data_IF_826996059930
#
_entry.id   IF_826996059930
#
_cell.length_a   1.000
_cell.length_b   1.000
_cell.length_c   1.000
_cell.angle_alpha   90.00
_cell.angle_beta   90.00
_cell.angle_gamma   90.00
#
_symmetry.space_group_name_H-M   'P 1'
#
loop_
_entity.id
_entity.type
_entity.pdbx_description
1 polymer ?
#
# COMPACT_ATOMS: atom_id res chain seq x y z
N UNK A 1 -21.81 -30.72 -18.90
CA UNK A 1 -20.38 -29.67 -19.66
C UNK A 1 -19.16 -30.01 -19.01
N UNK A 2 -18.50 -30.59 -18.44
CA UNK A 2 -17.29 -31.18 -17.90
C UNK A 2 -16.10 -29.81 -18.36
N UNK A 3 -15.61 -28.70 -18.13
CA UNK A 3 -14.73 -28.03 -18.29
C UNK A 3 -13.34 -28.74 -17.91
N UNK A 4 -12.58 -29.24 -18.60
CA UNK A 4 -11.24 -29.96 -18.44
C UNK A 4 -9.95 -28.56 -18.64
N UNK A 5 -10.09 -27.55 -18.07
CA UNK A 5 -9.07 -27.33 -17.62
C UNK A 5 -8.27 -26.41 -16.29
N UNK A 6 -7.07 -27.69 -16.08
CA UNK A 6 -6.41 -27.32 -14.67
C UNK A 6 -5.27 -26.25 -15.47
N UNK A 7 -5.60 -25.20 -15.87
CA UNK A 7 -5.17 -24.07 -15.66
C UNK A 7 -4.03 -24.11 -14.29
N UNK A 8 -3.20 -24.20 -14.97
CA UNK A 8 -1.87 -24.06 -14.11
C UNK A 8 -1.50 -22.06 -13.86
N UNK A 9 -1.27 -22.33 -12.65
CA UNK A 9 -0.80 -20.42 -12.15
C UNK A 9 0.37 -20.13 -13.42
N UNK A 10 0.77 -20.65 -13.79
CA UNK A 10 1.91 -20.26 -14.94
C UNK A 10 1.44 -20.14 -16.39
N UNK A 11 0.12 -20.86 -16.96
CA UNK A 11 -0.69 -20.00 -18.00
C UNK A 11 -1.45 -19.19 -17.79
N UNK A 12 -1.47 -18.31 -16.67
CA UNK A 12 -2.38 -17.04 -16.35
C UNK A 12 -1.05 -16.02 -15.52
N UNK A 13 0.01 -16.30 -15.69
CA UNK A 13 1.25 -15.34 -14.89
C UNK A 13 1.98 -15.14 -16.44
N UNK A 14 2.30 -14.13 -16.88
CA UNK A 14 3.10 -13.56 -17.42
C UNK A 14 4.92 -13.52 -16.87
N UNK A 15 4.75 -15.00 -16.52
CA UNK A 15 6.66 -15.71 -16.06
C UNK A 15 7.46 -14.58 -16.29
N UNK A 16 7.59 -14.90 -17.85
CA UNK A 16 8.99 -14.25 -18.27
C UNK A 16 9.06 -12.91 -18.23
N UNK A 17 7.97 -12.29 -18.26
CA UNK A 17 8.43 -10.56 -17.86
C UNK A 17 9.13 -10.30 -17.04
N UNK A 18 8.71 -11.19 -15.76
CA UNK A 18 8.77 -10.32 -14.02
C UNK A 18 10.16 -11.62 -13.67
N UNK A 19 10.40 -12.27 -14.52
CA UNK A 19 12.20 -13.01 -14.54
C UNK A 19 13.04 -11.97 -15.11
N UNK A 20 12.68 -11.68 -16.36
CA UNK A 20 13.46 -10.45 -16.79
C UNK A 20 13.68 -9.65 -15.78
N UNK A 21 12.52 -8.95 -15.14
CA UNK A 21 12.42 -7.83 -14.63
C UNK A 21 13.34 -8.04 -13.39
N UNK A 22 13.20 -9.26 -12.99
CA UNK A 22 13.99 -9.42 -11.63
C UNK A 22 15.35 -9.83 -11.77
N UNK A 23 15.71 -9.91 -13.59
CA UNK A 23 17.26 -10.09 -13.65
C UNK A 23 18.44 -8.99 -13.79
N UNK A 24 16.89 -7.99 -14.23
CA UNK A 24 17.39 -6.35 -14.27
C UNK A 24 17.81 -6.30 -13.45
N UNK A 25 16.81 -6.20 -11.59
CA UNK A 25 16.89 -5.57 -10.51
C UNK A 25 18.08 -5.61 -9.59
N UNK A 26 18.12 -7.51 -10.09
CA UNK A 26 19.23 -8.42 -9.09
C UNK A 26 21.06 -7.61 -10.16
N UNK A 27 20.61 -7.47 -11.43
CA UNK A 27 21.91 -6.90 -11.34
C UNK A 27 22.27 -5.44 -11.37
N UNK A 28 21.21 -4.51 -11.30
CA UNK A 28 21.38 -3.05 -10.71
C UNK A 28 21.85 -3.54 -9.29
N UNK A 29 20.98 -3.94 -8.32
CA UNK A 29 21.81 -4.94 -7.01
C UNK A 29 23.10 -5.03 -6.99
N UNK A 30 23.41 -5.42 -7.76
CA UNK A 30 25.16 -5.61 -7.89
C UNK A 30 26.05 -4.82 -8.75
N UNK A 31 25.47 -3.24 -8.83
CA UNK A 31 26.02 -2.31 -9.24
C UNK A 31 26.47 -2.62 -10.89
N UNK A 32 25.79 -3.37 -11.73
CA UNK A 32 25.72 -3.68 -12.65
C UNK A 32 24.50 -3.08 -13.90
N UNK A 33 25.26 -1.86 -14.90
CA UNK A 33 24.51 -1.24 -15.57
C UNK A 33 24.00 -1.76 -16.73
N UNK A 34 24.99 -2.95 -17.15
CA UNK A 34 24.78 -3.38 -18.90
C UNK A 34 23.49 -4.03 -19.07
N UNK A 35 23.30 -5.08 -17.86
CA UNK A 35 21.66 -5.72 -18.02
C UNK A 35 20.46 -4.86 -18.43
N UNK A 36 20.52 -3.78 -17.70
CA UNK A 36 19.58 -2.93 -17.38
C UNK A 36 19.18 -1.78 -19.02
N UNK A 37 20.69 -1.65 -19.24
CA UNK A 37 20.87 -0.89 -20.84
C UNK A 37 20.45 -1.81 -22.01
N UNK A 38 20.46 -2.80 -21.02
CA UNK A 38 20.41 -4.11 -22.78
C UNK A 38 18.41 -4.32 -22.69
N UNK A 39 18.24 -4.14 -21.32
CA UNK A 39 16.66 -3.78 -21.35
C UNK A 39 16.24 -2.34 -21.98
N UNK A 40 16.92 -1.44 -21.79
CA UNK A 40 16.58 -0.02 -22.35
C UNK A 40 16.85 -0.04 -24.18
N UNK A 41 17.96 -1.19 -24.50
CA UNK A 41 17.83 -0.83 -26.02
C UNK A 41 16.80 -1.25 -26.47
N UNK A 42 16.70 -2.80 -26.05
CA UNK A 42 15.30 -3.21 -26.51
C UNK A 42 13.49 -3.45 -26.50
N UNK A 43 13.60 -1.99 -25.36
CA UNK A 43 12.23 -1.44 -25.54
C UNK A 43 12.55 -0.13 -26.16
N UNK A 44 13.32 0.54 -26.19
CA UNK A 44 14.03 1.84 -26.88
C UNK A 44 12.36 2.64 -27.19
N UNK A 45 12.00 2.18 -28.49
CA UNK A 45 10.83 2.80 -29.16
C UNK A 45 9.51 2.70 -27.97
N UNK A 46 9.68 2.42 -27.31
CA UNK A 46 7.98 2.47 -26.25
C UNK A 46 8.93 3.36 -25.02
N UNK A 47 10.11 3.12 -24.60
CA UNK A 47 10.65 4.18 -23.67
C UNK A 47 10.35 5.58 -24.29
N UNK A 48 10.34 5.67 -25.50
CA UNK A 48 10.87 7.17 -26.27
C UNK A 48 9.04 7.73 -26.19
N UNK A 49 7.99 6.24 -26.08
CA UNK A 49 7.16 6.74 -26.48
C UNK A 49 6.41 7.50 -24.93
N UNK A 50 6.95 6.66 -23.83
CA UNK A 50 6.62 7.05 -22.59
C UNK A 50 7.29 7.84 -22.13
N UNK A 51 8.49 9.20 -22.64
CA UNK A 51 9.24 10.04 -22.34
C UNK A 51 10.34 9.48 -21.01
N UNK A 52 10.57 8.42 -20.82
CA UNK A 52 11.56 7.51 -19.93
C UNK A 52 12.73 8.17 -19.87
N UNK A 53 12.64 8.50 -18.32
CA UNK A 53 15.01 9.20 -18.71
C UNK A 53 15.84 8.18 -17.93
N UNK A 54 15.30 6.76 -18.17
CA UNK A 54 15.93 5.70 -17.41
C UNK A 54 17.49 5.53 -18.09
N UNK A 55 17.48 5.23 -19.37
CA UNK A 55 18.34 5.20 -20.14
C UNK A 55 19.50 6.17 -20.07
N UNK A 56 19.23 7.63 -19.46
CA UNK A 56 20.05 8.91 -19.60
C UNK A 56 20.80 8.26 -17.75
N UNK A 57 19.92 8.32 -16.88
CA UNK A 57 19.86 8.19 -15.40
C UNK A 57 21.51 7.10 -15.30
N UNK A 58 21.25 6.18 -16.20
CA UNK A 58 22.44 4.84 -16.34
C UNK A 58 23.24 5.63 -16.79
N UNK A 59 23.56 6.26 -17.25
CA UNK A 59 24.67 6.54 -18.00
C UNK A 59 25.24 7.82 -17.24
N UNK A 60 24.77 8.66 -16.49
CA UNK A 60 25.00 9.36 -15.51
C UNK A 60 25.94 7.85 -14.70
N UNK A 61 25.25 7.40 -14.22
CA UNK A 61 25.61 6.23 -13.34
C UNK A 61 27.05 5.87 -13.45
N UNK A 62 27.24 5.51 -14.94
CA UNK A 62 28.39 4.80 -15.37
C UNK A 62 29.70 6.10 -15.68
N UNK A 63 29.25 7.37 -15.79
CA UNK A 63 30.06 8.12 -15.39
C UNK A 63 30.56 8.15 -14.16
N UNK A 64 29.31 8.37 -12.87
CA UNK A 64 29.47 8.38 -11.68
C UNK A 64 30.87 7.30 -11.06
N UNK A 65 30.70 5.97 -11.81
CA UNK A 65 31.42 5.08 -10.95
C UNK A 65 32.92 4.98 -11.99
N UNK A 66 33.12 5.49 -13.03
CA UNK A 66 34.32 6.27 -13.72
C UNK A 66 35.19 6.94 -13.04
N UNK A 67 34.68 8.12 -12.75
CA UNK A 67 35.12 9.45 -11.90
C UNK A 67 35.19 8.47 -9.92
N UNK A 68 34.32 7.40 -9.44
CA UNK A 68 34.96 6.64 -8.40
C UNK A 68 36.05 5.87 -8.36
N UNK A 69 36.22 5.45 -9.63
CA UNK A 69 37.17 4.96 -9.87
C UNK A 69 38.66 5.64 -10.43
N UNK A 70 38.61 7.23 -10.29
CA UNK A 70 39.52 8.14 -10.49
C UNK A 70 39.68 8.00 -12.06
N UNK A 71 38.90 7.19 -12.87
CA UNK A 71 39.16 7.27 -14.81
C UNK A 71 38.58 8.45 -15.31
N UNK A 72 39.18 9.78 -15.19
CA UNK A 72 38.55 10.98 -14.96
C UNK A 72 38.82 10.78 -16.70
N UNK A 73 39.72 10.67 -17.29
CA UNK A 73 39.80 10.96 -19.05
C UNK A 73 38.33 9.99 -19.68
N UNK A 74 38.43 8.77 -19.10
CA UNK A 74 37.04 8.11 -19.67
C UNK A 74 36.14 8.62 -19.31
N UNK A 75 35.68 9.17 -18.45
CA UNK A 75 34.57 9.35 -18.03
C UNK A 75 34.55 11.02 -18.90
N UNK A 76 35.01 11.47 -19.43
CA UNK A 76 35.10 12.56 -20.16
C UNK A 76 34.74 11.95 -21.51
N UNK A 77 35.48 10.69 -22.04
CA UNK A 77 35.11 9.98 -23.10
C UNK A 77 34.03 9.44 -23.38
N UNK A 78 33.11 9.01 -22.25
CA UNK A 78 31.63 8.46 -22.08
C UNK A 78 30.67 9.98 -21.85
N UNK A 79 30.73 11.01 -21.40
CA UNK A 79 30.08 12.27 -21.52
C UNK A 79 30.20 12.78 -23.01
N UNK A 80 31.43 12.78 -23.37
CA UNK A 80 30.90 12.73 -24.90
C UNK A 80 29.98 12.10 -25.77
N UNK A 81 30.43 10.71 -25.48
CA UNK A 81 29.41 9.79 -26.43
C UNK A 81 28.13 9.99 -26.31
N UNK A 82 27.39 10.11 -24.27
CA UNK A 82 26.54 10.11 -24.43
C UNK A 82 25.29 11.18 -24.23
N UNK A 83 26.23 12.42 -23.64
CA UNK A 83 25.28 13.45 -23.34
C UNK A 83 25.47 14.60 -24.51
N UNK A 84 25.68 14.13 -25.89
CA UNK A 84 25.64 15.57 -26.53
C UNK A 84 24.33 15.44 -27.08
N UNK A 85 23.41 14.88 -26.67
CA UNK A 85 22.04 14.68 -27.08
C UNK A 85 21.28 15.44 -25.87
N UNK A 86 22.05 15.62 -24.76
CA UNK A 86 21.12 16.26 -23.76
C UNK A 86 20.33 17.75 -24.19
N UNK A 87 19.43 17.76 -23.75
CA UNK A 87 18.43 19.01 -23.84
C UNK A 87 17.72 19.13 -22.99
N UNK A 88 17.46 20.50 -22.64
CA UNK A 88 16.97 21.16 -21.36
C UNK A 88 17.22 20.81 -19.78
N UNK A 89 16.49 20.47 -19.24
CA UNK A 89 16.62 19.81 -17.68
C UNK A 89 18.18 18.64 -17.52
N UNK A 90 17.88 18.48 -18.78
CA UNK A 90 19.42 17.17 -18.46
C UNK A 90 20.52 17.46 -18.88
N UNK A 91 20.47 19.31 -19.61
CA UNK A 91 21.87 19.80 -19.56
C UNK A 91 22.18 20.41 -18.74
N UNK A 92 20.95 20.86 -16.95
CA UNK A 92 21.50 20.86 -15.76
C UNK A 92 22.20 19.93 -15.05
N UNK A 93 21.35 18.96 -15.35
CA UNK A 93 21.93 17.62 -14.97
C UNK A 93 23.08 17.29 -15.40
N UNK A 94 23.74 17.34 -16.45
CA UNK A 94 25.47 17.05 -17.56
C UNK A 94 26.00 18.04 -16.76
N UNK A 95 25.83 19.45 -16.29
CA UNK A 95 26.69 20.44 -15.97
C UNK A 95 26.79 20.12 -14.25
N UNK A 96 26.32 19.77 -13.69
CA UNK A 96 26.48 19.58 -11.98
C UNK A 96 27.17 18.13 -12.22
N UNK A 97 27.04 17.14 -12.78
CA UNK A 97 27.87 15.69 -13.08
C UNK A 97 29.46 15.71 -13.40
N UNK A 98 29.29 16.89 -15.00
CA UNK A 98 30.57 17.58 -15.35
C UNK A 98 31.48 17.65 -14.24
N UNK A 99 30.69 18.48 -13.02
CA UNK A 99 31.59 19.44 -12.46
C UNK A 99 32.05 18.33 -11.37
N UNK A 100 31.74 17.33 -11.12
CA UNK A 100 32.61 16.27 -10.41
C UNK A 100 33.73 16.23 -10.54
N UNK A 101 34.52 16.45 -12.42
CA UNK A 101 35.77 16.15 -12.78
C UNK A 101 36.64 16.92 -11.83
N UNK A 102 35.94 18.00 -10.96
CA UNK A 102 37.23 19.02 -10.12
C UNK A 102 37.44 18.30 -8.83
N UNK A 103 36.70 17.72 -8.24
CA UNK A 103 36.07 16.98 -7.02
C UNK A 103 36.81 15.86 -6.41
N UNK A 104 37.93 15.58 -5.63
CA UNK A 104 37.87 14.16 -5.46
C UNK A 104 37.03 13.17 -4.87
N UNK A 105 37.00 11.88 -5.25
CA UNK A 105 35.88 11.11 -5.18
C UNK A 105 35.47 10.99 -3.80
N UNK A 106 36.38 11.41 -2.39
CA UNK A 106 36.04 11.83 -1.31
C UNK A 106 35.55 12.70 -0.92
N UNK A 107 34.64 13.86 -1.66
CA UNK A 107 34.26 15.27 -1.47
C UNK A 107 32.66 14.82 -0.76
N UNK A 108 33.06 15.91 0.50
CA UNK A 108 31.93 16.31 1.28
C UNK A 108 30.78 17.74 0.47
N UNK A 109 31.48 18.31 -0.24
CA UNK A 109 30.53 19.40 -0.74
C UNK A 109 29.31 18.73 -1.67
N UNK A 110 28.19 19.29 -0.88
CA UNK A 110 26.78 19.14 -1.63
C UNK A 110 26.96 20.12 -2.98
N UNK A 111 26.06 19.26 -4.07
CA UNK A 111 25.92 18.27 -4.19
C UNK A 111 26.52 17.45 -4.77
N UNK A 112 27.56 17.24 -4.69
CA UNK A 112 28.42 16.41 -5.27
C UNK A 112 28.51 14.77 -4.11
N UNK A 113 28.62 15.03 -3.12
CA UNK A 113 28.43 14.20 -2.31
C UNK A 113 27.17 13.49 -2.24
N UNK A 114 26.24 13.98 -2.42
CA UNK A 114 24.91 13.01 -2.77
C UNK A 114 24.85 12.20 -4.11
N UNK A 115 25.68 12.87 -5.09
CA UNK A 115 25.72 12.51 -6.69
C UNK A 115 26.52 11.01 -6.49
N UNK A 116 27.19 10.66 -5.26
CA UNK A 116 28.26 10.14 -4.73
C UNK A 116 27.40 8.40 -3.83
N UNK A 117 26.55 9.19 -3.44
CA UNK A 117 25.77 8.13 -2.61
C UNK A 117 25.16 6.82 -2.77
N UNK A 118 25.76 5.63 -2.72
CA UNK A 118 24.61 4.47 -2.52
C UNK A 118 23.63 4.39 -3.31
N UNK A 119 22.58 5.43 -2.68
CA UNK A 119 21.29 5.28 -2.44
C UNK A 119 21.13 5.52 -4.09
N UNK A 120 21.74 6.20 -4.62
CA UNK A 120 21.27 6.67 -5.97
C UNK A 120 21.03 5.09 -6.75
N UNK A 121 21.73 4.03 -6.61
CA UNK A 121 21.55 2.56 -6.80
C UNK A 121 20.26 2.22 -7.12
N UNK A 122 19.72 2.59 -5.74
CA UNK A 122 18.05 2.06 -5.39
C UNK A 122 16.93 2.91 -6.01
N UNK A 123 17.65 4.07 -6.12
CA UNK A 123 16.73 5.49 -7.19
C UNK A 123 16.76 4.59 -8.30
N UNK A 124 17.78 3.98 -8.87
CA UNK A 124 17.82 3.76 -10.41
C UNK A 124 16.86 2.25 -10.72
N UNK A 125 16.74 1.22 -9.19
CA UNK A 125 15.70 0.25 -9.46
C UNK A 125 14.47 0.49 -9.26
N UNK A 126 14.38 1.54 -8.92
CA UNK A 126 12.81 2.26 -8.29
C UNK A 126 12.28 2.51 -9.90
N UNK A 127 13.18 3.60 -10.60
CA UNK A 127 12.94 3.97 -11.75
C UNK A 127 12.70 3.23 -12.69
N UNK A 128 13.46 1.50 -12.69
CA UNK A 128 13.71 0.80 -13.88
C UNK A 128 12.10 -0.17 -13.38
N UNK A 129 11.43 -0.46 -11.87
CA UNK A 129 10.63 -0.94 -11.92
C UNK A 129 9.04 -0.18 -12.27
N UNK A 130 9.23 1.20 -11.63
CA UNK A 130 8.05 2.09 -12.38
C UNK A 130 8.16 2.17 -13.83
N UNK A 131 9.33 2.33 -14.72
CA UNK A 131 9.57 2.38 -16.36
C UNK A 131 8.69 0.90 -16.98
N UNK A 132 9.86 -0.02 -15.85
CA UNK A 132 8.89 -1.65 -16.59
C UNK A 132 7.15 -1.76 -16.25
N UNK A 133 7.04 -1.42 -15.33
CA UNK A 133 5.48 -1.77 -14.63
C UNK A 133 4.51 -1.02 -16.28
N UNK A 134 4.63 0.80 -16.25
CA UNK A 134 4.24 1.34 -16.67
C UNK A 134 4.21 0.60 -18.74
N UNK A 135 5.21 -0.11 -19.10
CA UNK A 135 5.94 -0.64 -20.11
C UNK A 135 4.53 -1.23 -20.55
N UNK A 136 4.43 -2.55 -19.61
CA UNK A 136 3.62 -3.54 -19.15
C UNK A 136 2.28 -3.37 -19.44
N UNK A 137 1.88 -2.27 -18.96
CA UNK A 137 0.50 -1.09 -18.56
C UNK A 137 0.14 -2.03 -16.82
N UNK A 138 1.33 -1.81 -16.19
CA UNK A 138 0.56 -2.86 -15.25
C UNK A 138 0.76 -1.52 -14.20
N UNK A 139 0.01 -1.42 -13.17
CA UNK A 139 -0.32 -0.50 -12.12
C UNK A 139 0.89 -0.48 -11.14
N UNK A 140 0.98 0.79 -10.69
CA UNK A 140 2.24 0.35 -9.22
C UNK A 140 1.84 -0.22 -8.15
N UNK A 141 0.50 -0.36 -8.12
CA UNK A 141 -0.14 -0.28 -7.21
C UNK A 141 -1.06 -2.19 -7.80
N UNK A 142 -0.75 -3.04 -6.35
CA UNK A 142 -0.67 -4.10 -6.84
C UNK A 142 -3.26 -4.53 -6.89
N UNK A 143 -3.15 -5.10 -7.82
CA UNK A 143 -4.82 -5.22 -8.21
C UNK A 143 -5.07 -5.74 -6.61
N UNK A 144 -4.47 -6.89 -5.96
CA UNK A 144 -5.06 -7.35 -4.68
C UNK A 144 -5.20 -5.65 -3.61
N UNK A 145 -4.48 -5.11 -3.63
CA UNK A 145 -4.09 -4.04 -2.53
C UNK A 145 -5.35 -3.16 -3.16
N UNK A 146 -5.68 -2.64 -4.30
CA UNK A 146 -6.88 -1.94 -4.50
C UNK A 146 -8.23 -2.75 -4.06
N UNK A 147 -8.09 -4.24 -4.94
CA UNK A 147 -9.55 -4.60 -4.90
C UNK A 147 -9.98 -4.50 -2.81
N UNK A 148 -8.80 -4.84 -2.50
CA UNK A 148 -9.19 -5.59 -0.86
C UNK A 148 -9.18 -3.71 -0.04
N UNK A 149 -8.54 -2.54 -0.72
CA UNK A 149 -9.01 -1.30 -0.11
C UNK A 149 -10.47 -1.28 -0.49
N UNK A 150 -11.13 -1.58 -1.87
CA UNK A 150 -12.22 -1.33 -2.69
C UNK A 150 -13.02 -2.22 -1.06
N UNK A 151 -13.04 -3.11 -1.04
CA UNK A 151 -13.63 -3.62 -0.14
C UNK A 151 -14.04 -3.17 0.97
N UNK A 152 -12.91 -2.92 1.90
CA UNK A 152 -12.79 -1.90 2.85
C UNK A 152 -13.60 -0.98 3.19
N UNK A 153 -13.56 -0.15 1.99
CA UNK A 153 -13.96 0.99 2.15
C UNK A 153 -15.58 0.54 1.93
N UNK A 154 -16.42 -0.36 1.02
CA UNK A 154 -17.55 -0.78 0.95
C UNK A 154 -17.90 -0.84 2.28
N UNK A 155 -17.26 -1.84 3.23
CA UNK A 155 -17.70 -1.93 4.42
C UNK A 155 -17.25 -1.31 5.76
N UNK A 156 -16.48 0.00 5.63
CA UNK A 156 -16.27 0.85 6.59
C UNK A 156 -17.02 2.29 6.89
N UNK A 157 -17.64 1.50 7.39
CA UNK A 157 -19.21 1.96 7.97
C UNK A 157 -19.08 3.96 8.83
N UNK A 158 -19.61 4.83 8.36
CA UNK A 158 -19.34 5.92 9.46
C UNK A 158 -20.45 5.59 10.76
N UNK A 159 -20.10 5.60 12.03
CA UNK A 159 -21.10 5.36 13.39
C UNK A 159 -21.13 7.18 13.56
N UNK A 160 -22.53 7.00 13.94
CA UNK A 160 -23.27 8.06 14.15
C UNK A 160 -22.64 8.90 15.16
N UNK A 161 -21.57 9.78 15.11
CA UNK A 161 -21.35 11.03 15.95
C UNK A 161 -20.17 11.59 15.25
N UNK A 162 -20.23 12.69 14.90
CA UNK A 162 -18.76 13.58 14.36
C UNK A 162 -17.73 13.95 15.43
N UNK A 163 -18.06 13.26 16.97
CA UNK A 163 -17.19 13.49 17.45
C UNK A 163 -16.73 11.88 18.01
N UNK A 164 -17.03 11.07 17.96
CA UNK A 164 -16.47 9.62 18.42
C UNK A 164 -15.69 8.86 17.35
N UNK A 165 -14.20 9.03 16.78
CA UNK A 165 -13.99 8.46 16.27
C UNK A 165 -13.94 7.19 16.30
N UNK A 166 -13.89 6.34 14.72
CA UNK A 166 -14.44 5.29 14.70
C UNK A 166 -14.32 3.95 15.62
N UNK A 167 -15.42 3.20 15.77
CA UNK A 167 -14.86 2.24 17.28
C UNK A 167 -14.03 1.37 16.61
N UNK A 168 -13.67 1.33 15.66
CA UNK A 168 -12.59 0.23 15.04
C UNK A 168 -11.38 0.58 15.59
N UNK A 169 -11.22 1.82 15.43
CA UNK A 169 -9.86 2.66 16.02
C UNK A 169 -9.29 3.21 17.23
N UNK A 170 -10.47 2.73 18.18
CA UNK A 170 -9.84 3.18 19.23
C UNK A 170 -9.07 2.10 20.16
N UNK A 171 -7.98 2.30 20.77
CA UNK A 171 -7.01 1.94 21.48
C UNK A 171 -7.77 0.78 22.13
N UNK A 172 -8.33 0.88 22.91
CA UNK A 172 -9.13 0.23 24.48
C UNK A 172 -9.60 -1.29 23.80
N UNK A 173 -9.86 -1.35 23.13
CA UNK A 173 -10.45 -2.95 22.23
C UNK A 173 -11.68 -2.72 22.30
N UNK A 174 -12.13 -2.66 23.61
CA UNK A 174 -13.71 -2.97 24.16
C UNK A 174 -14.32 -3.07 23.44
N UNK A 175 -14.35 -2.32 22.29
CA UNK A 175 -15.74 -2.16 21.30
C UNK A 175 -15.56 -2.51 19.77
N UNK A 176 -14.58 -3.27 19.26
CA UNK A 176 -13.73 -3.76 18.31
C UNK A 176 -14.82 -4.99 18.17
N UNK A 177 -15.41 -5.36 16.66
CA UNK A 177 -16.20 -6.37 16.44
C UNK A 177 -15.19 -7.19 15.61
N UNK A 178 -15.24 -8.99 16.58
CA UNK A 178 -13.94 -9.33 16.03
C UNK A 178 -14.88 -9.93 14.30
N UNK A 179 -15.72 -9.91 13.71
CA UNK A 179 -16.16 -10.05 12.69
C UNK A 179 -16.17 -9.27 11.43
N UNK A 180 -15.75 -7.59 12.56
CA UNK A 180 -15.75 -6.47 11.41
C UNK A 180 -14.06 -6.52 10.64
N UNK A 181 -13.44 -6.69 9.64
CA UNK A 181 -12.40 -6.38 9.17
C UNK A 181 -11.87 -4.98 9.15
N UNK A 182 -12.51 -4.06 9.25
CA UNK A 182 -12.12 -2.60 9.58
C UNK A 182 -11.47 -2.35 11.11
N UNK A 183 -11.71 -4.01 12.07
CA UNK A 183 -11.04 -3.51 13.39
C UNK A 183 -10.24 -4.46 13.42
N UNK A 184 -9.77 -5.44 12.37
CA UNK A 184 -8.78 -6.02 12.41
C UNK A 184 -7.25 -5.13 12.65
N UNK A 185 -6.24 -5.41 13.17
CA UNK A 185 -5.08 -4.91 13.33
C UNK A 185 -4.01 -4.83 11.98
N UNK A 186 -4.54 -5.28 11.34
CA UNK A 186 -3.68 -5.22 9.59
C UNK A 186 -4.06 -4.70 8.46
N UNK A 187 -5.89 -4.89 8.89
CA UNK A 187 -6.61 -3.79 7.64
C UNK A 187 -6.97 -2.64 8.07
N UNK A 188 -6.90 -2.46 9.43
CA UNK A 188 -7.00 -1.20 10.10
C UNK A 188 -6.26 -0.05 9.47
N UNK A 189 -4.86 -0.41 9.41
CA UNK A 189 -4.34 0.76 8.80
C UNK A 189 -4.47 1.16 7.29
N UNK A 190 -4.70 -0.27 6.55
CA UNK A 190 -5.12 0.49 5.19
C UNK A 190 -6.49 0.75 5.38
N UNK A 191 -7.32 0.81 6.06
CA UNK A 191 -8.60 1.32 5.79
C UNK A 191 -8.92 3.07 6.43
N UNK A 192 -7.67 3.44 6.52
CA UNK A 192 -7.50 4.65 7.81
C UNK A 192 -7.93 5.70 6.49
N UNK A 193 -7.46 5.81 5.22
CA UNK A 193 -7.16 6.92 4.33
C UNK A 193 -8.73 6.49 3.42
N UNK A 194 -9.29 5.76 4.06
CA UNK A 194 -10.36 5.58 2.51
C UNK A 194 -11.78 6.12 3.00
N UNK A 195 -12.30 6.35 1.75
CA UNK A 195 -13.69 6.68 2.00
C UNK A 195 -14.83 5.91 2.91
N UNK A 196 -15.62 6.68 3.52
CA UNK A 196 -16.72 5.61 4.09
C UNK A 196 -17.70 5.32 3.29
N UNK A 197 -18.54 4.21 3.33
CA UNK A 197 -19.53 3.72 3.23
C UNK A 197 -20.90 4.59 3.16
N UNK A 198 -21.80 4.47 1.96
CA UNK A 198 -22.70 5.05 2.14
C UNK A 198 -24.02 4.02 2.70
N UNK A 199 -24.60 3.95 3.62
CA UNK A 199 -25.72 3.61 4.29
C UNK A 199 -27.03 4.10 4.37
N UNK A 200 -27.71 3.81 3.51
CA UNK A 200 -29.19 4.30 3.43
C UNK A 200 -29.68 2.94 4.57
N UNK A 201 -29.85 2.07 4.87
CA UNK A 201 -30.26 1.04 6.18
C UNK A 201 -29.53 0.68 6.97
N UNK A 202 -29.49 0.75 8.65
CA UNK A 202 -28.84 0.35 9.47
C UNK A 202 -29.67 -0.77 10.07
N UNK A 203 -29.01 -1.62 10.69
CA UNK A 203 -29.53 -2.87 11.20
C UNK A 203 -28.24 -2.96 12.91
N UNK A 204 -29.15 -3.21 13.40
CA UNK A 204 -29.39 -3.58 14.95
C UNK A 204 -28.64 -5.33 15.08
N UNK A 205 -27.36 -5.51 15.69
CA UNK A 205 -27.17 -6.85 15.18
C UNK A 205 -26.42 -7.17 17.18
N UNK A 206 -27.17 -8.09 17.71
CA UNK A 206 -26.77 -8.33 19.00
C UNK A 206 -25.19 -8.59 19.38
N UNK A 207 -24.48 -8.28 20.07
CA UNK A 207 -23.34 -8.10 20.93
C UNK A 207 -23.09 -9.93 21.16
N UNK A 208 -24.04 -10.17 22.23
CA UNK A 208 -23.91 -11.83 22.42
C UNK A 208 -24.12 -12.81 21.58
N UNK A 209 -25.37 -12.90 20.76
CA UNK A 209 -25.48 -13.64 20.06
C UNK A 209 -25.15 -13.59 18.63
N UNK A 210 -24.46 -12.40 17.60
CA UNK A 210 -24.74 -12.16 16.75
C UNK A 210 -26.10 -11.84 15.72
N UNK A 211 -27.17 -12.23 16.33
CA UNK A 211 -28.51 -12.15 15.72
C UNK A 211 -28.71 -10.93 15.31
N UNK A 212 -29.90 -10.90 14.62
CA UNK A 212 -30.31 -9.17 13.80
C UNK A 212 -31.31 -9.45 15.30
N UNK A 213 -31.38 -8.13 15.77
CA UNK A 213 -32.58 -7.39 16.88
C UNK A 213 -33.39 -6.54 15.64
N UNK A 214 -35.05 -7.07 15.98
CA UNK A 214 -36.23 -7.06 15.14
C UNK A 214 -37.59 -7.04 16.12
N UNK A 215 -38.40 -7.06 15.63
CA UNK A 215 -39.21 -7.13 16.13
C UNK A 215 -39.70 -8.74 16.97
N UNK A 216 -38.84 -9.28 16.36
CA UNK A 216 -39.36 -11.01 17.43
C UNK A 216 -37.74 -11.36 18.47
N UNK A 217 -36.86 -10.14 17.95
CA UNK A 217 -35.74 -9.80 18.79
C UNK A 217 -35.16 -8.35 19.25
N UNK A 218 -36.40 -8.22 20.32
CA UNK A 218 -36.24 -6.38 20.37
C UNK A 218 -35.18 -6.13 21.29
N UNK A 219 -34.57 -4.93 20.91
CA UNK A 219 -33.32 -4.68 21.16
C UNK A 219 -34.13 -3.82 22.62
N UNK A 220 -32.84 -4.42 23.85
CA UNK A 220 -33.55 -4.27 25.59
C UNK A 220 -32.22 -3.53 26.11
N UNK A 221 -32.60 -2.12 26.82
CA UNK A 221 -31.16 -1.28 27.08
C UNK A 221 -30.99 -1.67 28.47
N UNK A 222 -30.02 -1.62 29.12
CA UNK A 222 -29.76 -1.83 30.81
C UNK A 222 -29.53 -0.62 31.02
N UNK A 223 -29.69 -0.17 32.37
CA UNK A 223 -29.48 1.16 33.54
C UNK A 223 -28.35 1.92 32.48
N UNK A 224 -27.34 0.77 32.35
CA UNK A 224 -26.03 1.13 31.97
C UNK A 224 -25.78 1.72 30.23
N UNK A 225 -26.82 1.77 30.26
CA UNK A 225 -27.14 2.49 28.67
C UNK A 225 -26.67 1.38 27.59
N UNK A 226 -26.11 0.37 27.57
CA UNK A 226 -25.42 -1.01 26.62
C UNK A 226 -26.89 -1.79 26.39
N UNK A 227 -27.63 -1.46 25.13
CA UNK A 227 -28.32 -2.58 24.16
C UNK A 227 -28.17 -3.56 23.85
N UNK A 228 -28.86 -4.90 23.81
CA UNK A 228 -28.48 -6.50 23.52
C UNK A 228 -30.34 -6.83 22.89
N UNK A 229 -30.00 -7.94 22.22
CA UNK A 229 -31.37 -8.68 22.25
C UNK A 229 -31.81 -9.17 22.70
N UNK A 230 -33.30 -9.10 23.52
CA UNK A 230 -34.15 -9.93 24.42
C UNK A 230 -33.85 -11.36 24.44
N UNK A 231 -33.75 -12.17 23.43
CA UNK A 231 -33.20 -13.38 23.45
C UNK A 231 -31.96 -13.94 24.34
N UNK A 232 -30.82 -12.62 23.63
CA UNK A 232 -29.44 -12.93 24.40
C UNK A 232 -29.40 -12.62 25.59
N UNK A 233 -30.54 -11.41 26.26
CA UNK A 233 -30.49 -11.25 27.33
C UNK A 233 -31.14 -12.05 28.65
N UNK A 234 -32.40 -13.01 27.63
CA UNK A 234 -32.90 -14.14 28.47
C UNK A 234 -32.08 -15.54 28.81
N UNK A 235 -30.63 -15.26 27.83
CA UNK A 235 -30.09 -16.90 27.76
C UNK A 235 -28.87 -16.76 29.08
N UNK A 236 -28.83 -15.20 29.36
CA UNK A 236 -27.88 -15.04 30.30
C UNK A 236 -28.20 -14.55 31.63
N UNK A 237 -29.94 -14.40 31.33
CA UNK A 237 -30.18 -14.36 33.27
C UNK A 237 -30.39 -15.38 33.75
N UNK A 238 -29.74 -14.88 34.95
CA UNK A 238 -29.96 -15.93 36.28
C UNK A 238 -31.20 -15.65 37.62
N UNK A 239 -31.92 -16.06 37.66
CA UNK A 239 -33.13 -15.98 38.65
C UNK A 239 -33.59 -14.40 37.92
N UNK A 240 -33.50 -13.80 38.47
CA UNK A 240 -34.11 -12.01 38.18
C UNK A 240 -33.33 -11.32 37.80
N UNK A 241 -31.93 -12.01 37.53
CA UNK A 241 -30.71 -10.56 37.68
C UNK A 241 -29.69 -10.96 36.23
N UNK A 242 -29.61 -10.00 35.48
CA UNK A 242 -28.58 -10.24 34.56
C UNK A 242 -27.00 -9.32 35.06
N UNK A 243 -25.77 -9.98 34.54
CA UNK A 243 -25.42 -9.76 34.55
C UNK A 243 -24.56 -9.03 33.01
N UNK A 244 -23.93 -7.53 32.56
CA UNK A 244 -23.94 -7.31 31.71
C UNK A 244 -22.37 -7.67 31.08
N UNK A 245 -22.45 -8.70 30.17
CA UNK A 245 -21.27 -9.13 29.40
C UNK A 245 -19.91 -7.86 29.58
N UNK A 246 -20.21 -6.84 29.26
CA UNK A 246 -19.29 -5.63 28.92
C UNK A 246 -18.82 -4.87 30.31
N UNK A 247 -19.53 -4.44 31.26
CA UNK A 247 -19.38 -3.70 32.76
C UNK A 247 -19.09 -4.70 33.34
N UNK A 248 -19.91 -6.29 33.40
CA UNK A 248 -20.40 -6.80 35.01
C UNK A 248 -20.36 -6.20 35.66
N UNK A 249 -21.80 -5.26 35.59
CA UNK A 249 -22.79 -4.92 36.39
C UNK A 249 -23.74 -5.72 36.67
N UNK A 250 -24.41 -6.02 37.76
CA UNK A 250 -25.73 -6.67 37.89
C UNK A 250 -27.37 -5.92 37.78
N UNK A 251 -27.53 -6.21 36.99
CA UNK A 251 -29.42 -5.10 37.15
C UNK A 251 -30.36 -6.37 37.06
N UNK A 252 -30.98 -5.69 37.25
CA UNK A 252 -32.81 -6.50 37.20
C UNK A 252 -32.99 -6.54 36.28
N UNK A 253 -33.35 -7.70 35.67
CA UNK A 253 -33.77 -8.24 34.09
C UNK A 253 -34.97 -7.22 33.85
N UNK A 254 -36.02 -6.98 34.95
CA UNK A 254 -37.67 -6.07 34.91
C UNK A 254 -36.70 -4.07 34.82
N UNK A 255 -35.77 -3.95 34.89
CA UNK A 255 -34.86 -2.63 34.98
C UNK A 255 -34.46 -2.31 33.22
N UNK A 256 -34.48 -3.56 32.51
CA UNK A 256 -34.27 -3.29 31.23
C UNK A 256 -35.32 -3.30 30.05
N UNK A 257 -34.95 -2.03 29.57
CA UNK A 257 -36.11 -1.45 28.72
C UNK A 257 -35.57 -1.55 27.38
N UNK A 258 -37.06 -1.44 26.61
CA UNK A 258 -37.33 -1.91 25.13
C UNK A 258 -36.89 -0.43 24.23
N UNK A 259 -36.41 -0.45 23.73
CA UNK A 259 -35.83 0.65 21.99
C UNK A 259 -36.06 0.36 20.88
N UNK A 260 -36.57 1.63 20.55
CA UNK A 260 -37.01 2.27 18.80
C UNK A 260 -36.00 2.26 18.43
N UNK A 261 -35.91 2.53 17.19
CA UNK A 261 -34.83 3.04 16.55
C UNK A 261 -35.62 3.38 15.44
N UNK A 262 -35.89 5.02 15.25
CA UNK A 262 -36.63 5.84 14.00
C UNK A 262 -35.88 5.99 13.18
#
# INVERSE_FOLDING_TARGET
MCFPFSLLLKDLVNIEMFLTAKEVEESLERQETMTCLAWCHDNKSRLRKMKSCLEFSLRIQEFIELIRQNKRLDAVRHARKHFSQAEGSQLDEVRQVMGMLAFPSDTHISPYKDLLDPARWRMLIQQFRYDNYRLHQLGNNSVFTITLQAGLSAIKTPYPSMQVLLQCYKEDGSSKNPDCPVCSKSLNKLAQPLPMAHCANSRLVCKISGDVMNENNPPMMLPNGYVYGYNSLLSIRQDDKVICPRTKEVFNFSQAEKVYIM
#
